data_IF_722183662998
#
_entry.id   IF_722183662998
#
_cell.length_a   1.000
_cell.length_b   1.000
_cell.length_c   1.000
_cell.angle_alpha   90.00
_cell.angle_beta   90.00
_cell.angle_gamma   90.00
#
_symmetry.space_group_name_H-M   'P 1'
#
loop_
_entity.id
_entity.type
_entity.pdbx_description
1 polymer ?
#
# COMPACT_ATOMS: atom_id res chain seq x y z
N UNK A 1 0.01 33.60 44.56
CA UNK A 1 0.37 33.62 42.76
C UNK A 1 1.25 32.99 42.24
N UNK A 2 2.68 33.07 42.82
CA UNK A 2 3.85 32.40 42.23
C UNK A 2 3.51 31.06 42.20
N UNK A 3 2.83 30.06 43.05
CA UNK A 3 2.38 29.03 42.93
C UNK A 3 1.49 28.57 41.78
N UNK A 4 0.77 28.84 41.64
CA UNK A 4 -0.52 29.19 40.47
C UNK A 4 0.23 28.75 39.00
N UNK A 5 1.21 30.24 39.03
CA UNK A 5 2.02 30.13 38.12
C UNK A 5 2.92 28.87 37.40
N UNK A 6 3.74 28.49 38.42
CA UNK A 6 4.47 27.02 38.42
C UNK A 6 3.81 25.98 37.96
N UNK A 7 2.43 25.66 38.71
CA UNK A 7 1.94 25.00 38.14
C UNK A 7 0.96 25.25 36.65
N UNK A 8 0.49 25.90 36.53
CA UNK A 8 0.07 26.44 34.93
C UNK A 8 1.31 25.86 33.81
N UNK A 9 2.58 26.20 34.18
CA UNK A 9 3.52 26.12 33.63
C UNK A 9 3.80 24.60 33.31
N UNK A 10 3.79 23.95 34.43
CA UNK A 10 3.96 22.40 33.82
C UNK A 10 3.42 21.48 33.30
N UNK A 11 1.82 21.92 33.73
CA UNK A 11 0.20 21.81 32.77
C UNK A 11 0.86 21.48 31.71
N UNK A 12 1.15 23.15 30.75
CA UNK A 12 1.79 23.47 29.94
C UNK A 12 2.31 22.71 28.84
N UNK A 13 3.62 22.63 29.98
CA UNK A 13 4.56 21.62 29.43
C UNK A 13 4.24 20.35 29.15
N UNK A 14 3.32 19.22 29.85
CA UNK A 14 2.91 17.96 29.71
C UNK A 14 2.32 18.35 28.93
N UNK A 15 1.50 19.33 28.45
CA UNK A 15 0.44 18.92 27.44
C UNK A 15 0.87 19.24 25.86
N UNK A 16 2.40 20.21 26.36
CA UNK A 16 2.88 20.32 24.55
C UNK A 16 3.67 19.15 24.45
N UNK A 17 4.14 18.25 25.44
CA UNK A 17 4.92 17.22 24.98
C UNK A 17 3.87 15.98 24.68
N UNK A 18 2.86 16.16 25.86
CA UNK A 18 1.94 14.97 24.66
C UNK A 18 0.97 15.58 23.11
N UNK A 19 1.35 16.47 22.53
CA UNK A 19 1.17 16.87 21.60
C UNK A 19 1.89 16.89 20.35
N UNK A 20 3.07 16.67 20.82
CA UNK A 20 4.56 16.59 19.68
C UNK A 20 4.21 15.48 19.32
N UNK A 21 4.02 14.74 20.47
CA UNK A 21 4.18 13.23 20.38
C UNK A 21 3.26 12.34 19.74
N UNK A 22 1.73 12.86 19.75
CA UNK A 22 0.74 12.42 19.29
C UNK A 22 0.46 12.40 17.85
N UNK A 23 1.28 14.03 17.49
CA UNK A 23 1.45 14.11 16.28
C UNK A 23 2.62 13.51 14.88
N UNK A 24 3.51 13.35 15.83
CA UNK A 24 4.47 11.91 15.64
C UNK A 24 4.41 11.26 15.06
N UNK A 25 3.67 10.31 15.82
CA UNK A 25 2.76 9.11 15.67
C UNK A 25 2.35 9.09 14.82
N UNK A 26 1.30 9.84 14.76
CA UNK A 26 0.02 9.93 13.64
C UNK A 26 0.55 10.29 12.21
N UNK A 27 2.11 11.24 12.03
CA UNK A 27 2.38 11.35 11.02
C UNK A 27 3.00 10.07 10.59
N UNK A 28 3.63 9.49 11.43
CA UNK A 28 4.50 8.15 10.98
C UNK A 28 3.23 6.77 11.01
N UNK A 29 1.88 6.71 11.28
CA UNK A 29 1.42 6.15 10.60
C UNK A 29 0.82 5.89 9.47
N UNK A 30 0.57 7.43 9.01
CA UNK A 30 0.17 8.21 7.56
C UNK A 30 0.69 7.60 6.51
N UNK A 31 2.13 7.73 6.69
CA UNK A 31 3.48 7.58 5.82
C UNK A 31 3.31 5.87 5.43
N UNK A 32 3.39 5.14 6.77
CA UNK A 32 3.16 3.50 6.06
C UNK A 32 2.13 3.28 5.74
N UNK A 33 0.97 3.95 6.08
CA UNK A 33 -0.93 3.42 5.36
C UNK A 33 0.13 3.86 3.97
N UNK A 34 0.49 4.74 3.63
CA UNK A 34 0.49 5.01 2.31
C UNK A 34 1.48 4.24 1.30
N UNK A 35 2.53 3.93 1.93
CA UNK A 35 3.28 2.97 1.12
C UNK A 35 2.64 1.92 0.82
N UNK A 36 1.77 0.96 1.94
CA UNK A 36 1.17 -0.11 1.90
C UNK A 36 0.16 0.14 0.52
N UNK A 37 -0.54 1.75 0.83
CA UNK A 37 -1.79 1.62 -0.24
C UNK A 37 -0.53 1.68 -2.10
N UNK A 38 0.42 2.41 -1.81
CA UNK A 38 1.34 1.98 -2.72
C UNK A 38 1.66 0.94 -3.29
N UNK A 39 2.39 0.06 -2.36
CA UNK A 39 2.24 -1.69 -2.64
C UNK A 39 1.16 -2.30 -3.66
N UNK A 40 -0.39 -2.01 -3.12
CA UNK A 40 -1.08 -2.84 -3.32
C UNK A 40 -1.58 -2.49 -4.59
N UNK A 41 -1.41 -0.86 -4.95
CA UNK A 41 -1.55 -0.52 -5.93
C UNK A 41 -0.69 -1.01 -7.09
N UNK A 42 0.24 -1.19 -7.10
CA UNK A 42 1.50 -1.70 -7.74
C UNK A 42 1.54 -3.27 -7.40
N UNK A 43 1.19 -4.37 -6.73
CA UNK A 43 0.66 -5.19 -7.17
C UNK A 43 -0.48 -5.84 -7.54
N UNK A 44 -1.65 -4.48 -7.45
CA UNK A 44 -2.73 -4.78 -8.63
C UNK A 44 -2.55 -4.49 -10.02
N UNK A 45 -1.16 -3.57 -10.06
CA UNK A 45 -1.05 -3.50 -11.76
C UNK A 45 -0.38 -4.79 -12.45
N UNK A 46 0.29 -5.18 -11.48
CA UNK A 46 1.54 -5.79 -11.74
C UNK A 46 -0.05 -7.43 -12.05
N UNK A 47 -0.65 -7.48 -11.46
CA UNK A 47 -1.70 -8.56 -11.66
C UNK A 47 -2.50 -8.27 -12.73
N UNK A 48 -2.88 -7.25 -13.21
CA UNK A 48 -3.82 -6.98 -14.48
C UNK A 48 -2.61 -7.06 -15.77
N UNK A 49 -1.92 -6.31 -15.99
CA UNK A 49 -0.83 -6.73 -17.13
C UNK A 49 -0.55 -8.16 -17.38
N UNK A 50 -0.32 -9.07 -16.71
CA UNK A 50 0.06 -10.21 -16.70
C UNK A 50 -1.33 -10.99 -16.65
N UNK A 51 -2.46 -10.73 -16.21
CA UNK A 51 -3.75 -10.75 -17.25
C UNK A 51 -3.85 -10.58 -18.21
N UNK A 52 -3.68 -9.22 -18.89
CA UNK A 52 -3.58 -9.58 -19.97
C UNK A 52 -2.43 -9.84 -21.07
N UNK A 53 -1.31 -10.29 -20.30
CA UNK A 53 -0.78 -10.92 -20.86
C UNK A 53 -1.29 -12.06 -21.47
N UNK A 54 -1.90 -12.81 -20.39
CA UNK A 54 -1.91 -13.87 -20.22
C UNK A 54 -3.38 -13.87 -21.40
N UNK A 55 -4.25 -13.46 -21.68
CA UNK A 55 -5.39 -12.86 -22.28
C UNK A 55 -5.16 -13.17 -23.66
N UNK A 56 -3.38 -12.26 -23.72
CA UNK A 56 -2.91 -12.11 -25.68
C UNK A 56 -2.15 -13.30 -25.97
N UNK A 57 -2.11 -14.15 -24.89
CA UNK A 57 -1.03 -15.28 -25.27
C UNK A 57 -2.54 -16.30 -25.80
N UNK A 58 -2.97 -16.41 -24.89
CA UNK A 58 -4.46 -17.11 -24.84
C UNK A 58 -5.14 -17.12 -26.10
N UNK A 59 -4.96 -16.11 -26.57
CA UNK A 59 -5.66 -15.54 -28.09
C UNK A 59 -5.58 -16.14 -29.34
N UNK A 60 -3.90 -16.00 -29.30
CA UNK A 60 -2.99 -16.64 -30.10
C UNK A 60 -3.29 -18.05 -30.65
N UNK A 61 -4.15 -19.06 -29.14
CA UNK A 61 -4.36 -20.47 -29.64
C UNK A 61 -5.77 -20.20 -29.95
N UNK A 62 -6.30 -19.14 -30.22
CA UNK A 62 -7.82 -19.56 -30.19
C UNK A 62 -7.43 -19.20 -32.39
N UNK A 63 -6.64 -19.13 -32.40
CA UNK A 63 -6.34 -18.73 -33.63
C UNK A 63 -5.50 -19.65 -34.65
N UNK A 64 -5.28 -20.80 -33.65
CA UNK A 64 -4.39 -22.09 -34.22
C UNK A 64 -5.99 -23.37 -34.25
N UNK A 65 -7.12 -22.86 -33.24
CA UNK A 65 -8.22 -24.03 -32.80
C UNK A 65 -7.84 -24.60 -31.84
N UNK A 66 -6.82 -24.34 -30.84
CA UNK A 66 -6.64 -25.24 -29.80
C UNK A 66 -6.39 -24.88 -28.38
N UNK A 67 -5.85 -25.79 -27.62
CA UNK A 67 -6.30 -25.49 -26.11
C UNK A 67 -4.49 -24.84 -25.65
N UNK A 68 -4.08 -23.90 -24.60
CA UNK A 68 -2.94 -23.82 -24.14
C UNK A 68 -2.66 -24.58 -23.25
N UNK A 69 -1.92 -25.17 -23.36
CA UNK A 69 -1.14 -25.47 -22.36
C UNK A 69 -0.23 -24.60 -21.25
N UNK A 70 -0.41 -24.12 -20.21
CA UNK A 70 0.04 -23.63 -19.18
C UNK A 70 1.07 -24.27 -18.32
N UNK A 71 1.67 -25.97 -18.45
CA UNK A 71 2.71 -26.88 -17.84
C UNK A 71 3.70 -26.10 -19.00
N UNK A 72 3.97 -26.40 -20.32
CA UNK A 72 4.32 -25.83 -21.54
C UNK A 72 4.29 -24.60 -21.87
N UNK A 73 3.65 -24.32 -22.31
CA UNK A 73 3.52 -22.64 -22.38
C UNK A 73 3.39 -22.51 -23.89
N UNK A 74 2.67 -23.76 -24.71
CA UNK A 74 2.27 -23.58 -25.98
C UNK A 74 1.03 -24.28 -26.04
N UNK A 75 0.48 -23.68 -27.51
CA UNK A 75 -0.45 -23.92 -27.88
C UNK A 75 -0.96 -25.30 -28.28
N UNK A 76 -1.75 -26.86 -27.91
CA UNK A 76 -1.65 -27.94 -28.30
C UNK A 76 -2.87 -27.64 -29.49
N UNK A 77 -2.85 -28.13 -30.64
CA UNK A 77 -3.29 -28.40 -31.82
C UNK A 77 -4.21 -29.23 -31.86
#
# INVERSE_FOLDING_TARGET
MKGYIIAGAAVAAVLLLTFTHWQAYRTGRSIEQVKFIQKINLENTNAGNAAEKWRGDLRRCNDASGLFDFATGSCDR
#
